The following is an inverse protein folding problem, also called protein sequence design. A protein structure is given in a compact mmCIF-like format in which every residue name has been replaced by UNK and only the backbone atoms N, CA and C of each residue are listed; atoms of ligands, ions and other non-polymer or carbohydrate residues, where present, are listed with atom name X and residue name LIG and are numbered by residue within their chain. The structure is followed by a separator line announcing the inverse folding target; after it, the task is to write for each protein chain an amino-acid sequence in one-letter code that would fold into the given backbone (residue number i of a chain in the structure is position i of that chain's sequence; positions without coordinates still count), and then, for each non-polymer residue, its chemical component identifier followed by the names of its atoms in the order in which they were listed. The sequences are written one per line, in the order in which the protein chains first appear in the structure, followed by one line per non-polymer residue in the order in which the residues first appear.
data_IF_831904147752
#
_entry.id   IF_831904147752
#
_cell.length_a   1.000
_cell.length_b   1.000
_cell.length_c   1.000
_cell.angle_alpha   90.00
_cell.angle_beta   90.00
_cell.angle_gamma   90.00
#
_symmetry.space_group_name_H-M   'P 1'
#
loop_
_entity.id
_entity.type
_entity.pdbx_description
1 polymer ?
#
# COMPACT_ATOMS: atom_id res chain seq x y z
N UNK A 1 -1.32 20.79 -22.64
CA UNK A 1 -1.48 20.43 -20.90
C UNK A 1 -3.27 20.80 -20.76
N UNK A 2 -3.58 21.64 -20.96
CA UNK A 2 -5.48 21.33 -20.49
C UNK A 2 -5.75 20.90 -20.81
N UNK A 3 -6.57 20.21 -22.14
CA UNK A 3 -6.83 18.84 -22.26
C UNK A 3 -6.09 17.38 -21.81
N UNK A 4 -4.82 17.55 -21.65
CA UNK A 4 -4.16 16.32 -21.25
C UNK A 4 -5.00 16.15 -19.66
N UNK A 5 -5.23 17.55 -18.93
CA UNK A 5 -5.38 17.39 -17.53
C UNK A 5 -6.54 16.88 -17.33
N UNK A 6 -7.53 17.45 -18.22
CA UNK A 6 -8.99 17.11 -18.40
C UNK A 6 -9.33 15.38 -17.96
N UNK A 7 -8.74 15.19 -19.69
CA UNK A 7 -8.91 13.37 -20.02
C UNK A 7 -7.90 12.76 -18.77
N UNK A 8 -7.43 13.08 -18.27
CA UNK A 8 -6.79 12.28 -17.24
C UNK A 8 -6.92 12.75 -15.75
N UNK A 9 -7.38 13.52 -15.24
CA UNK A 9 -7.90 13.70 -13.77
C UNK A 9 -8.23 13.04 -13.15
N UNK A 10 -9.49 12.56 -13.77
CA UNK A 10 -10.18 10.84 -12.87
C UNK A 10 -9.21 10.04 -12.63
N UNK A 11 -8.65 9.37 -13.39
CA UNK A 11 -7.74 8.35 -13.25
C UNK A 11 -6.49 9.02 -12.55
N UNK A 12 -5.50 10.00 -12.15
CA UNK A 12 -4.76 10.83 -11.21
C UNK A 12 -5.27 10.66 -10.29
N UNK A 13 -7.04 11.40 -9.85
CA UNK A 13 -7.08 11.03 -8.45
C UNK A 13 -7.54 9.62 -7.80
N UNK A 14 -8.23 9.15 -8.63
CA UNK A 14 -8.32 7.53 -8.70
C UNK A 14 -6.77 6.85 -8.16
N UNK A 15 -6.26 6.96 -9.22
CA UNK A 15 -5.11 6.37 -9.05
C UNK A 15 -4.33 6.61 -7.60
N UNK A 16 -3.98 7.84 -7.05
CA UNK A 16 -4.08 8.37 -5.47
C UNK A 16 -4.52 8.25 -4.78
N UNK A 17 -5.78 8.40 -4.80
CA UNK A 17 -6.73 7.58 -4.07
C UNK A 17 -6.50 5.92 -3.06
N UNK A 18 -6.31 5.37 -4.42
CA UNK A 18 -5.81 4.03 -4.25
C UNK A 18 -4.55 3.57 -3.82
N UNK A 19 -3.57 4.34 -4.07
CA UNK A 19 -1.84 4.37 -3.89
C UNK A 19 -2.23 4.71 -2.12
N UNK A 20 -2.99 5.75 -1.95
CA UNK A 20 -2.40 5.75 -0.37
C UNK A 20 -3.60 5.08 0.62
N UNK A 21 -4.85 4.27 0.03
CA UNK A 21 -5.18 2.96 0.66
C UNK A 21 -4.13 2.41 0.85
N UNK A 22 -4.11 1.60 -0.19
CA UNK A 22 -2.93 0.21 -0.38
C UNK A 22 -1.52 0.41 0.63
N UNK A 23 -1.28 1.98 0.57
CA UNK A 23 -0.08 2.03 1.25
C UNK A 23 -0.30 2.09 2.33
N UNK A 24 -1.53 2.58 3.13
CA UNK A 24 -2.24 3.34 4.76
C UNK A 24 -2.23 1.08 5.09
N UNK A 25 -3.03 0.64 4.23
CA UNK A 25 -3.23 -0.83 4.93
C UNK A 25 -1.61 -1.55 5.60
N UNK A 26 -0.38 -1.38 4.41
CA UNK A 26 0.76 -2.18 4.61
C UNK A 26 0.64 -1.58 5.77
N UNK A 27 0.65 -0.26 6.44
CA UNK A 27 1.77 0.47 7.39
C UNK A 27 0.89 0.97 8.38
N UNK A 28 -0.26 0.78 8.98
CA UNK A 28 -1.07 1.25 9.71
C UNK A 28 -0.70 0.09 11.07
N UNK A 29 -0.55 -1.31 10.41
CA UNK A 29 0.11 -1.71 11.93
C UNK A 29 1.32 -2.65 11.64
N UNK A 30 2.02 -1.74 11.36
CA UNK A 30 3.91 -2.10 11.25
C UNK A 30 4.89 -1.12 12.45
N UNK A 31 4.89 -2.12 13.18
CA UNK A 31 5.49 -1.64 14.97
C UNK A 31 6.80 -0.31 14.19
N UNK A 32 7.42 -0.81 12.82
CA UNK A 32 8.49 0.81 12.50
C UNK A 32 8.30 0.82 10.66
N UNK A 33 8.34 2.30 10.99
CA UNK A 33 7.78 2.62 9.34
C UNK A 33 8.98 4.25 9.44
N UNK A 34 9.21 3.64 8.14
CA UNK A 34 10.60 4.64 7.35
C UNK A 34 10.07 6.16 6.79
N UNK A 35 8.92 5.44 6.95
CA UNK A 35 8.13 6.47 5.38
C UNK A 35 8.57 6.24 4.13
N UNK A 36 9.01 5.16 4.21
CA UNK A 36 9.46 4.88 2.49
C UNK A 36 7.94 4.37 1.98
N UNK A 37 7.98 4.40 0.69
CA UNK A 37 7.07 4.21 -0.24
C UNK A 37 7.12 2.20 -0.77
N UNK A 38 6.36 1.16 -0.23
CA UNK A 38 6.49 -0.21 -0.68
C UNK A 38 6.15 -0.41 -1.24
N UNK A 39 7.14 -1.28 -2.67
CA UNK A 39 7.12 -1.41 -3.69
C UNK A 39 5.66 -2.25 -3.76
N UNK A 40 5.45 -1.66 -4.75
CA UNK A 40 3.77 -2.70 -5.01
C UNK A 40 3.96 -2.87 -6.71
N UNK A 41 3.95 -3.99 -7.33
CA UNK A 41 4.33 -4.50 -8.39
C UNK A 41 3.21 -4.62 -9.52
N UNK A 42 2.80 -3.89 -10.69
CA UNK A 42 1.72 -4.15 -11.38
C UNK A 42 2.26 -4.62 -12.37
N UNK A 43 1.32 -5.41 -13.30
CA UNK A 43 1.17 -6.12 -14.59
C UNK A 43 0.54 -4.93 -15.71
N UNK A 44 1.07 -5.15 -16.55
CA UNK A 44 0.13 -4.55 -18.03
C UNK A 44 -0.82 -5.41 -18.40
N UNK A 45 -1.76 -4.35 -18.56
CA UNK A 45 -2.70 -4.71 -18.82
C UNK A 45 -3.02 -6.04 -20.03
N UNK A 46 -2.35 -5.70 -21.14
CA UNK A 46 -2.51 -6.66 -22.30
C UNK A 46 -1.20 -7.85 -21.82
N UNK A 47 -0.38 -7.98 -20.91
CA UNK A 47 0.55 -9.01 -20.82
C UNK A 47 -0.42 -10.24 -19.95
N UNK A 48 0.82 -11.91 -20.35
CA UNK A 48 0.35 -12.39 -19.79
C UNK A 48 1.10 -12.73 -18.51
N UNK A 49 0.24 -12.76 -17.37
CA UNK A 49 1.07 -12.70 -15.67
C UNK A 49 1.25 -14.64 -15.74
N UNK A 50 2.30 -15.10 -15.19
CA UNK A 50 2.40 -15.84 -14.60
C UNK A 50 2.73 -16.28 -13.03
N UNK A 51 2.61 -17.35 -12.24
CA UNK A 51 2.60 -17.09 -10.49
C UNK A 51 3.53 -16.76 -10.05
N UNK A 52 4.75 -16.83 -10.82
CA UNK A 52 6.08 -16.88 -9.90
C UNK A 52 6.67 -14.94 -10.21
N UNK A 53 5.78 -14.62 -10.94
CA UNK A 53 5.72 -13.27 -11.62
C UNK A 53 5.92 -12.40 -10.06
N UNK A 54 6.96 -10.83 -9.69
CA UNK A 54 6.47 -9.88 -9.20
C UNK A 54 5.70 -9.65 -8.81
N UNK A 55 4.66 -9.04 -9.52
CA UNK A 55 3.24 -8.58 -9.65
C UNK A 55 2.22 -9.29 -9.24
N UNK A 56 2.89 -10.57 -9.06
CA UNK A 56 1.81 -12.00 -7.80
C UNK A 56 2.38 -11.48 -6.95
N UNK A 57 3.51 -11.76 -6.10
CA UNK A 57 4.17 -11.85 -5.03
C UNK A 57 4.20 -10.62 -4.39
N UNK A 58 4.88 -9.82 -4.53
CA UNK A 58 4.97 -8.08 -3.99
C UNK A 58 3.87 -7.51 -5.05
N UNK A 59 2.85 -7.69 -5.22
CA UNK A 59 1.55 -6.67 -5.92
C UNK A 59 0.69 -7.09 -4.94
N UNK A 60 -0.80 -7.37 -5.57
CA UNK A 60 -1.80 -6.94 -4.68
C UNK A 60 -2.03 -8.38 -3.48
N UNK A 61 -2.09 -9.21 -3.78
CA UNK A 61 -1.48 -10.41 -2.64
C UNK A 61 -1.18 -9.92 -1.49
N UNK A 62 0.06 -8.71 -1.35
CA UNK A 62 0.69 -8.40 -0.38
C UNK A 62 -0.48 -7.47 0.51
N UNK A 63 -1.23 -6.71 -0.34
CA UNK A 63 -2.22 -5.89 0.32
C UNK A 63 -3.05 -6.76 1.03
N UNK A 64 -3.45 -7.70 0.26
CA UNK A 64 -4.77 -8.39 0.72
C UNK A 64 -4.41 -9.48 2.21
N UNK A 65 -2.93 -9.88 2.06
CA UNK A 65 -2.66 -10.32 3.35
C UNK A 65 -3.36 -9.61 4.78
N UNK A 66 -2.72 -8.30 4.23
CA UNK A 66 -2.14 -7.77 5.48
C UNK A 66 -3.70 -6.46 5.46
N UNK A 67 -4.47 -6.43 5.03
CA UNK A 67 -6.15 -5.63 5.08
C UNK A 67 -6.94 -6.89 5.55
N UNK A 68 -6.74 -7.84 5.64
CA UNK A 68 -7.50 -8.97 7.09
C UNK A 68 -7.45 -8.18 8.29
N UNK A 69 -6.66 -8.06 8.56
CA UNK A 69 -5.86 -7.15 9.55
C UNK A 69 -6.20 -5.60 10.12
N UNK A 70 -6.49 -5.04 9.33
CA UNK A 70 -7.28 -3.51 8.80
C UNK A 70 -7.95 -2.62 9.85
N UNK A 71 -9.23 -3.62 10.29
CA UNK A 71 -9.89 -3.55 11.13
C UNK A 71 -9.63 -3.40 12.28
N UNK A 72 -9.22 -4.26 12.81
CA UNK A 72 -8.22 -4.42 14.38
C UNK A 72 -7.24 -3.81 14.51
N UNK A 73 -6.54 -3.30 13.32
CA UNK A 73 -5.06 -2.78 13.68
C UNK A 73 -5.58 -1.17 13.64
N UNK A 74 -7.19 -0.74 13.19
CA UNK A 74 -7.38 0.62 13.09
C UNK A 74 -7.87 0.95 14.34
N UNK A 75 -8.80 -0.39 15.00
CA UNK A 75 -9.45 -0.02 16.58
C UNK A 75 -8.54 -0.51 17.63
N UNK A 76 -7.29 -0.79 17.48
CA UNK A 76 -6.22 -0.89 18.55
C UNK A 76 -5.82 0.63 18.31
N UNK A 77 -5.06 0.76 17.54
CA UNK A 77 -4.83 2.54 17.09
C UNK A 77 -5.03 3.55 18.06
N UNK A 78 -7.02 3.43 17.53
CA UNK A 78 -8.10 4.15 17.97
C UNK A 78 -7.68 4.23 19.33
N UNK A 79 -8.19 3.13 20.02
CA UNK A 79 -8.15 2.42 21.42
C UNK A 79 -6.53 3.58 21.92
N UNK A 80 -5.56 3.05 21.67
CA UNK A 80 -4.01 3.86 22.19
C UNK A 80 -4.49 5.01 21.66
N UNK A 81 -4.94 5.85 20.69
CA UNK A 81 -4.74 7.56 20.89
C UNK A 81 -6.07 7.91 22.02
N UNK A 82 -7.26 7.15 22.12
CA UNK A 82 -7.70 7.69 23.26
C UNK A 82 -7.35 7.78 24.53
N UNK A 83 -6.34 6.07 24.64
CA UNK A 83 -5.86 6.04 26.13
C UNK A 83 -4.47 7.09 26.39
N UNK A 84 -4.06 7.85 25.09
CA UNK A 84 -2.81 8.96 25.18
C UNK A 84 -3.66 10.11 25.47
N UNK A 85 -4.75 10.19 24.77
CA UNK A 85 -5.51 11.69 25.08
C UNK A 85 -4.96 12.65 24.76
N UNK A 86 -4.39 13.08 23.71
CA UNK A 86 -4.09 13.97 23.15
C UNK A 86 -4.91 14.65 21.97
N UNK A 87 -4.54 16.05 21.40
CA UNK A 87 -5.19 16.76 20.07
C UNK A 87 -4.16 15.65 18.97
N UNK A 88 -3.45 15.41 19.09
CA UNK A 88 -2.41 14.64 17.89
C UNK A 88 -2.82 13.05 17.68
N UNK A 89 -2.81 12.64 16.84
CA UNK A 89 -2.96 11.23 16.83
C UNK A 89 -1.46 10.66 15.93
N UNK A 90 -1.38 9.43 16.77
CA UNK A 90 -0.16 8.84 16.57
C UNK A 90 -0.12 7.58 16.05
N UNK A 91 1.03 6.86 14.74
CA UNK A 91 0.92 6.11 14.75
C UNK A 91 1.40 4.53 15.39
N UNK A 92 1.17 3.59 15.11
CA UNK A 92 1.56 2.61 15.65
C UNK A 92 3.57 2.37 16.07
N UNK A 93 3.93 2.72 14.65
CA UNK A 93 5.58 3.08 14.41
C UNK A 93 5.84 4.27 15.49
N UNK A 94 5.45 5.20 15.71
CA UNK A 94 5.39 6.59 16.20
C UNK A 94 5.28 5.74 17.86
N UNK A 95 4.56 5.30 18.16
CA UNK A 95 3.89 4.42 19.41
C UNK A 95 4.75 3.88 20.24
N UNK A 96 5.60 3.26 19.49
CA UNK A 96 6.15 2.16 19.73
C UNK A 96 7.76 2.49 19.66
N UNK A 97 7.76 3.76 19.67
CA UNK A 97 9.37 4.05 19.82
C UNK A 97 10.05 4.16 20.90
N UNK A 98 11.34 4.02 21.18
CA UNK A 98 11.55 4.09 22.48
C UNK A 98 11.75 5.65 22.82
N UNK A 99 11.61 6.66 21.98
CA UNK A 99 11.76 7.79 22.14
C UNK A 99 10.45 8.26 22.56
N UNK A 100 9.03 7.45 22.46
CA UNK A 100 8.03 8.17 22.58
C UNK A 100 7.63 8.85 23.80
N UNK A 101 7.12 10.13 23.87
CA UNK A 101 7.19 10.86 25.13
C UNK A 101 6.23 10.26 26.08
N UNK A 102 4.89 9.76 25.19
CA UNK A 102 3.22 9.48 26.37
C UNK A 102 4.11 7.69 26.77
N UNK A 103 5.03 7.30 26.43
CA UNK A 103 5.06 5.74 26.94
C UNK A 103 4.58 5.04 27.94
N UNK A 104 5.12 5.65 28.93
CA UNK A 104 5.10 5.12 30.55
C UNK A 104 3.88 5.80 31.07
N UNK A 105 2.74 6.86 30.62
CA UNK A 105 1.67 6.84 30.98
C UNK A 105 0.60 6.00 29.79
N UNK A 106 0.97 5.79 28.87
CA UNK A 106 0.40 4.65 27.94
C UNK A 106 0.45 3.50 28.43
N UNK A 107 1.34 2.88 28.86
CA UNK A 107 1.24 1.37 29.62
C UNK A 107 1.15 1.34 30.84
N UNK A 108 0.90 2.56 31.83
CA UNK A 108 -0.25 2.18 32.37
C UNK A 108 -1.41 2.00 32.47
N UNK A 109 -1.80 2.92 31.56
CA UNK A 109 -3.53 3.35 30.78
C UNK A 109 -3.98 2.32 29.80
N UNK A 110 -3.10 1.79 29.49
CA UNK A 110 -3.44 0.56 28.43
C UNK A 110 -3.56 -1.20 28.91
N UNK A 111 -2.27 -0.97 30.90
CA UNK A 111 -2.61 -1.85 31.23
C UNK A 111 -3.90 -2.46 32.08
N UNK A 112 -4.32 -1.11 32.92
CA UNK A 112 -5.67 -0.84 33.66
C UNK A 112 -7.11 -0.89 32.14
N UNK A 113 -6.78 -0.72 30.93
CA UNK A 113 -7.76 -1.03 29.88
C UNK A 113 -7.96 -2.74 29.73
N UNK A 114 -6.81 -3.15 29.89
CA UNK A 114 -6.91 -4.13 29.47
C UNK A 114 -7.52 -5.45 30.74
N UNK A 115 -7.16 -4.87 31.65
CA UNK A 115 -7.87 -5.54 32.91
C UNK A 115 -9.23 -5.73 33.29
N UNK A 116 -9.97 -4.21 32.71
CA UNK A 116 -11.35 -4.11 32.43
C UNK A 116 -11.71 -4.92 31.64
N UNK A 117 -10.75 -4.97 29.76
CA UNK A 117 -11.37 -5.54 29.06
C UNK A 117 -11.19 -7.02 29.10
N UNK A 118 -10.68 -7.68 29.62
CA UNK A 118 -10.34 -8.86 30.06
C UNK A 118 -11.70 -9.84 30.97
N UNK A 119 -12.12 -8.96 32.23
CA UNK A 119 -12.60 -9.05 33.10
C UNK A 119 -14.32 -8.93 31.99
N UNK A 120 -14.34 -8.02 31.77
CA UNK A 120 -15.66 -7.47 30.64
C UNK A 120 -16.00 -8.80 29.34
N UNK A 121 -15.18 -9.16 28.94
CA UNK A 121 -15.01 -10.19 27.48
C UNK A 121 -14.43 -11.19 28.14
N UNK A 122 -14.61 -11.98 29.48
CA UNK A 122 -14.20 -13.01 30.14
C UNK A 122 -12.84 -13.60 28.91
N UNK A 123 -12.44 -12.93 29.64
CA UNK A 123 -10.70 -13.49 28.46
C UNK A 123 -10.01 -14.34 29.78
N UNK A 124 -9.66 -15.53 29.22
CA UNK A 124 -9.11 -16.71 30.11
C UNK A 124 -7.56 -16.56 29.69
N UNK A 125 -6.92 -15.40 29.38
CA UNK A 125 -5.02 -15.06 29.29
C UNK A 125 -4.80 -14.99 30.75
N UNK A 126 -3.68 -16.47 31.45
CA UNK A 126 -3.32 -16.25 32.54
C UNK A 126 -2.21 -15.01 33.12
N UNK A 127 -2.30 -13.97 31.78
CA UNK A 127 -0.74 -13.48 31.76
C UNK A 127 -1.36 -11.88 32.87
N UNK A 128 -0.34 -12.37 33.97
CA UNK A 128 0.11 -11.32 34.66
C UNK A 128 0.38 -10.03 33.87
N UNK A 129 -0.50 -9.09 32.99
CA UNK A 129 -0.37 -7.87 32.77
C UNK A 129 0.68 -7.49 33.35
N UNK A 130 1.67 -7.55 32.39
CA UNK A 130 3.42 -6.81 32.46
C UNK A 130 3.11 -5.57 32.82
N UNK A 131 3.14 -4.73 33.85
CA UNK A 131 2.83 -3.72 33.88
C UNK A 131 3.90 -2.26 33.22
N UNK A 132 5.02 -2.98 32.56
CA UNK A 132 6.17 -2.11 32.18
C UNK A 132 6.46 -2.42 30.40
N UNK A 133 5.57 -3.72 29.71
CA UNK A 133 6.05 -3.44 28.46
C UNK A 133 5.00 -3.45 27.70
N UNK A 134 5.23 -2.05 27.17
CA UNK A 134 4.21 -1.22 25.84
C UNK A 134 4.25 -2.62 24.60
N UNK A 135 4.61 -2.95 24.32
CA UNK A 135 4.61 -3.78 22.76
C UNK A 135 4.20 -5.16 23.05
N UNK A 136 4.26 -5.96 23.97
CA UNK A 136 3.62 -6.95 24.76
C UNK A 136 2.29 -6.36 24.81
N UNK A 137 1.95 -5.45 25.38
CA UNK A 137 0.15 -5.15 25.78
C UNK A 137 -0.44 -4.99 24.92
N UNK A 138 0.19 -4.21 23.58
CA UNK A 138 -0.64 -3.74 22.15
C UNK A 138 -1.00 -4.89 21.38
N UNK A 139 0.30 -5.61 21.29
CA UNK A 139 0.30 -7.18 21.01
C UNK A 139 -0.99 -8.40 21.50
N UNK A 140 -1.32 -8.16 22.75
CA UNK A 140 -2.26 -8.48 23.50
C UNK A 140 -3.86 -7.91 23.17
N UNK A 141 -4.28 -6.75 23.45
CA UNK A 141 -5.05 -5.96 22.78
C UNK A 141 -5.31 -6.42 21.50
N UNK A 142 -4.51 -6.51 20.18
CA UNK A 142 -4.51 -6.93 19.42
C UNK A 142 -5.22 -8.50 19.19
N UNK A 143 -4.61 -9.34 19.34
CA UNK A 143 -5.03 -10.36 19.84
C UNK A 143 -6.60 -10.61 20.12
N UNK A 144 -7.15 -10.44 20.77
CA UNK A 144 -8.37 -9.97 21.82
C UNK A 144 -9.53 -9.35 20.83
N UNK A 145 -9.29 -8.09 20.31
CA UNK A 145 -9.83 -7.71 19.31
C UNK A 145 -9.66 -9.03 18.28
N UNK A 146 -8.40 -9.34 18.04
CA UNK A 146 -9.39 -10.21 16.34
C UNK A 146 -10.15 -11.45 16.85
N UNK A 147 -10.01 -11.98 18.12
CA UNK A 147 -10.73 -13.11 18.43
C UNK A 147 -11.94 -12.82 18.99
N UNK A 148 -12.52 -11.70 19.09
CA UNK A 148 -13.72 -11.09 19.58
C UNK A 148 -14.70 -10.59 17.97
N UNK A 149 -13.59 -10.92 16.97
CA UNK A 149 -14.45 -10.10 15.64
C UNK A 149 -15.42 -11.52 15.62
N UNK A 150 -16.54 -11.37 14.59
CA UNK A 150 -17.04 -12.66 13.83
C UNK A 150 -16.22 -12.92 12.85
N UNK A 151 -16.89 -14.20 12.39
CA UNK A 151 -16.89 -14.57 10.63
C UNK A 151 -17.24 -13.79 9.86
N UNK A 152 -17.92 -13.23 10.16
CA UNK A 152 -18.93 -12.58 8.40
C UNK A 152 -18.20 -10.99 8.90
N UNK A 153 -17.29 -10.48 9.81
CA UNK A 153 -16.99 -9.45 10.15
C UNK A 153 -15.55 -9.46 9.19
N UNK A 154 -14.52 -10.39 9.57
CA UNK A 154 -13.74 -10.45 9.40
C UNK A 154 -13.17 -10.54 7.87
N UNK A 155 -14.74 -11.59 7.29
CA UNK A 155 -14.47 -11.45 5.56
C UNK A 155 -15.02 -10.66 5.19
N UNK A 156 -16.07 -9.49 5.05
CA UNK A 156 -16.83 -8.46 4.97
C UNK A 156 -16.30 -6.96 4.57
N UNK A 157 -15.29 -6.71 5.89
CA UNK A 157 -14.66 -5.84 5.86
C UNK A 157 -13.43 -5.43 4.91
N UNK A 158 -12.79 -6.66 4.57
CA UNK A 158 -11.19 -6.19 3.58
C UNK A 158 -12.29 -6.21 2.03
N UNK A 159 -13.20 -6.86 2.00
CA UNK A 159 -13.92 -6.71 0.08
C UNK A 159 -13.85 -4.94 -0.29
N UNK A 160 -14.39 -4.13 0.58
CA UNK A 160 -14.42 -2.81 0.37
C UNK A 160 -13.23 -2.56 -0.19
N UNK A 161 -12.03 -2.51 0.01
CA UNK A 161 -10.61 -2.17 -0.70
C UNK A 161 -10.48 -3.15 -2.15
N UNK A 162 -10.97 -4.51 -2.49
CA UNK A 162 -11.21 -5.17 -3.21
C UNK A 162 -11.70 -4.21 -4.18
N UNK A 163 -13.06 -4.15 -3.79
CA UNK A 163 -13.89 -3.72 -4.36
C UNK A 163 -13.36 -2.34 -5.47
N UNK A 164 -13.18 -1.51 -4.79
CA UNK A 164 -12.27 0.54 -4.82
C UNK A 164 -11.27 -0.21 -5.86
N UNK A 165 -10.28 -1.09 -5.79
CA UNK A 165 -9.59 -1.42 -6.85
C UNK A 165 -9.69 -2.25 -7.99
N UNK A 166 -10.59 -3.30 -8.24
CA UNK A 166 -11.34 -3.50 -9.11
C UNK A 166 -12.15 -2.76 -10.14
N UNK A 167 -12.57 -1.56 -9.57
CA UNK A 167 -12.77 -0.28 -10.38
C UNK A 167 -11.93 0.17 -11.54
N UNK A 168 -10.32 0.30 -11.17
CA UNK A 168 -9.54 0.79 -11.86
C UNK A 168 -8.11 0.23 -11.91
N UNK A 169 -7.72 -0.38 -10.99
CA UNK A 169 -6.14 -0.90 -10.78
C UNK A 169 -6.37 -2.74 -10.49
N UNK A 170 -7.51 -3.21 -10.29
CA UNK A 170 -6.97 -4.65 -10.07
C UNK A 170 -7.63 -5.28 -11.39
N UNK A 171 -7.07 -6.41 -11.94
CA UNK A 171 -7.46 -7.56 -12.92
C UNK A 171 -7.34 -8.61 -12.28
N UNK A 172 -8.69 -9.26 -12.83
CA UNK A 172 -8.87 -11.03 -12.25
C UNK A 172 -7.68 -11.84 -13.49
N UNK A 173 -7.28 -12.12 -12.94
CA UNK A 173 -6.52 -13.54 -13.69
C UNK A 173 -6.24 -15.03 -13.35
N UNK A 174 -7.76 -15.09 -13.09
CA UNK A 174 -7.99 -16.87 -12.92
C UNK A 174 -7.76 -17.31 -11.88
N UNK A 175 -6.92 -17.88 -11.44
CA UNK A 175 -6.45 -19.06 -10.61
C UNK A 175 -5.78 -18.11 -9.40
N UNK A 176 -4.89 -16.66 -10.52
CA UNK A 176 -3.59 -16.54 -9.80
C UNK A 176 -4.79 -15.06 -9.06
N UNK A 177 -5.81 -14.74 -9.06
CA UNK A 177 -7.00 -13.87 -8.55
C UNK A 177 -6.89 -12.67 -9.50
N UNK A 178 -7.07 -11.39 -8.13
CA UNK A 178 -6.56 -10.20 -8.29
C UNK A 178 -4.99 -9.86 -8.22
N UNK A 179 -4.53 -8.82 -9.72
CA UNK A 179 -3.29 -8.51 -9.98
C UNK A 179 -3.50 -6.94 -9.57
N UNK A 180 -2.85 -5.98 -9.43
CA UNK A 180 -2.41 -4.78 -9.99
C UNK A 180 -1.97 -4.50 -11.20
N UNK A 181 -2.94 -3.54 -11.92
CA UNK A 181 -2.71 -3.93 -13.33
C UNK A 181 -3.00 -1.99 -13.50
N UNK A 182 -1.99 -2.36 -14.28
CA UNK A 182 -1.33 -0.90 -15.44
C UNK A 182 -2.14 -0.84 -16.59
N UNK A 183 -2.88 -0.29 -16.63
CA UNK A 183 -3.46 0.09 -18.30
C UNK A 183 -2.67 0.49 -19.19
N UNK A 184 -2.98 0.83 -20.45
CA UNK A 184 -2.07 1.37 -21.18
C UNK A 184 -2.15 3.20 -20.97
N UNK A 185 -3.91 3.01 -21.03
CA UNK A 185 -4.21 4.45 -20.55
C UNK A 185 -3.12 4.90 -19.15
N UNK A 186 -3.35 4.10 -18.22
CA UNK A 186 -2.62 4.69 -16.98
C UNK A 186 -1.12 5.21 -16.65
N UNK A 187 -0.17 3.78 -17.55
CA UNK A 187 1.10 4.04 -17.97
C UNK A 187 0.96 5.27 -19.50
N UNK A 188 0.32 5.54 -19.79
CA UNK A 188 0.60 7.27 -20.94
C UNK A 188 0.21 8.40 -19.70
N UNK A 189 -0.62 8.27 -18.84
CA UNK A 189 -0.72 9.52 -18.10
C UNK A 189 0.32 9.47 -17.78
N UNK A 190 0.94 8.67 -16.16
CA UNK A 190 2.20 8.57 -15.73
C UNK A 190 3.44 9.06 -16.74
N UNK A 191 3.41 8.52 -17.55
CA UNK A 191 4.61 8.42 -19.25
C UNK A 191 4.91 10.55 -19.04
N UNK A 192 3.29 10.99 -19.85
CA UNK A 192 3.40 12.13 -19.47
C UNK A 192 3.98 12.96 -18.33
N UNK A 193 3.25 12.71 -17.50
CA UNK A 193 3.94 13.50 -16.32
C UNK A 193 5.63 13.20 -15.88
N UNK A 194 6.02 12.33 -16.48
CA UNK A 194 7.37 11.60 -15.85
C UNK A 194 8.10 12.58 -16.49
N UNK A 195 8.06 12.37 -17.91
CA UNK A 195 8.91 12.82 -18.83
C UNK A 195 9.02 14.46 -19.18
N UNK A 196 7.40 14.69 -19.22
CA UNK A 196 7.24 16.62 -19.15
C UNK A 196 7.77 16.83 -20.94
N UNK A 197 8.47 17.90 -20.77
CA UNK A 197 8.63 18.84 -22.39
C UNK A 197 9.99 18.18 -23.05
N UNK A 198 10.62 17.43 -22.27
CA UNK A 198 12.16 17.59 -23.06
C UNK A 198 12.02 15.69 -22.76
N UNK A 199 12.83 14.97 -23.67
CA UNK A 199 13.17 13.87 -24.37
C UNK A 199 13.68 13.02 -22.89
N UNK A 200 13.54 11.95 -22.15
CA UNK A 200 14.00 11.27 -20.68
C UNK A 200 14.44 10.10 -21.00
N UNK A 201 15.73 9.58 -20.57
CA UNK A 201 16.22 8.51 -20.41
C UNK A 201 15.18 7.38 -20.31
N UNK A 202 14.79 6.17 -20.44
CA UNK A 202 13.67 5.05 -20.05
C UNK A 202 14.14 4.59 -19.09
N UNK A 203 15.30 4.82 -18.68
CA UNK A 203 15.64 4.03 -16.85
C UNK A 203 14.97 5.18 -16.01
N UNK A 204 15.03 6.75 -16.36
CA UNK A 204 14.79 7.70 -15.50
C UNK A 204 13.13 7.86 -15.45
N UNK A 205 12.54 6.95 -16.79
CA UNK A 205 11.08 7.19 -17.03
C UNK A 205 10.42 6.07 -15.95
N UNK A 206 11.39 5.03 -16.02
CA UNK A 206 10.97 3.82 -15.03
C UNK A 206 10.95 4.22 -13.55
N UNK A 207 12.54 4.66 -13.17
CA UNK A 207 12.43 5.83 -11.73
C UNK A 207 11.38 6.41 -10.94
N UNK A 208 10.99 7.29 -12.55
CA UNK A 208 9.75 8.34 -12.09
C UNK A 208 8.03 7.49 -11.79
N UNK A 209 8.06 6.26 -12.51
CA UNK A 209 7.13 5.28 -12.07
C UNK A 209 6.99 5.04 -10.63
N UNK A 210 8.75 4.02 -9.93
CA UNK A 210 8.51 3.70 -8.81
C UNK A 210 8.83 4.90 -7.76
N UNK A 211 9.17 6.00 -8.02
CA UNK A 211 9.14 7.48 -6.73
C UNK A 211 7.16 7.52 -6.66
N UNK A 212 6.34 6.92 -8.17
CA UNK A 212 5.55 7.39 -7.59
C UNK A 212 4.57 5.83 -6.90
N UNK A 213 5.02 5.05 -6.99
CA UNK A 213 4.90 3.77 -5.83
C UNK A 213 4.14 2.38 -7.14
N UNK A 214 4.53 2.50 -8.50
CA UNK A 214 4.14 1.77 -9.71
C UNK A 214 5.83 1.14 -10.20
N UNK A 215 5.81 0.06 -9.32
CA UNK A 215 6.80 -0.72 -9.91
C UNK A 215 6.31 -1.87 -10.84
N UNK A 216 7.95 -2.25 -11.61
CA UNK A 216 7.45 -2.97 -12.89
C UNK A 216 8.86 -4.34 -12.57
N UNK A 217 8.18 -5.20 -12.90
CA UNK A 217 9.14 -6.43 -13.24
C UNK A 217 9.92 -6.04 -14.30
N UNK A 218 10.96 -7.11 -14.85
CA UNK A 218 11.67 -7.08 -16.10
C UNK A 218 10.79 -7.63 -17.39
N UNK A 219 9.85 -8.42 -16.89
CA UNK A 219 9.05 -8.75 -18.04
C UNK A 219 7.83 -7.33 -18.36
N UNK A 220 7.18 -7.03 -17.19
CA UNK A 220 6.37 -5.87 -17.60
C UNK A 220 6.71 -4.72 -18.03
N UNK A 221 8.29 -4.16 -17.59
CA UNK A 221 8.71 -3.37 -18.44
C UNK A 221 9.12 -3.44 -19.54
N UNK A 222 9.52 -4.94 -19.95
CA UNK A 222 9.47 -5.15 -21.60
C UNK A 222 7.90 -4.81 -22.55
N UNK A 223 7.27 -5.22 -21.66
CA UNK A 223 5.70 -4.98 -22.30
C UNK A 223 5.48 -3.68 -22.46
N UNK A 224 6.22 -2.60 -21.53
CA UNK A 224 6.28 -0.92 -21.69
C UNK A 224 7.04 -1.00 -22.67
N UNK A 225 8.29 -1.27 -22.78
CA UNK A 225 8.81 -0.88 -24.15
C UNK A 225 8.37 -1.44 -25.29
N UNK A 226 7.42 -2.26 -25.56
CA UNK A 226 7.15 -2.83 -26.03
C UNK A 226 6.11 -2.03 -26.68
N UNK A 227 4.88 -1.79 -25.78
CA UNK A 227 3.78 -0.27 -26.36
C UNK A 227 4.24 0.59 -26.57
N UNK A 228 5.82 1.44 -25.93
CA UNK A 228 6.36 2.29 -26.33
C UNK A 228 6.40 2.71 -27.93
N UNK A 229 7.11 1.83 -27.89
CA UNK A 229 7.56 0.92 -29.72
C UNK A 229 6.56 1.17 -30.31
N UNK A 230 5.35 0.84 -29.94
CA UNK A 230 4.03 0.55 -31.03
C UNK A 230 3.51 1.84 -31.15
N UNK A 231 3.31 2.53 -30.16
CA UNK A 231 3.00 4.14 -30.24
C UNK A 231 4.55 4.97 -30.58
N UNK A 232 5.26 4.71 -31.50
CA UNK A 232 6.43 5.49 -32.06
C UNK A 232 6.81 6.57 -30.45
N UNK A 233 7.13 6.06 -29.52
CA UNK A 233 7.13 7.27 -28.18
C UNK A 233 8.88 6.58 -27.72
N UNK A 234 9.53 5.96 -28.45
CA UNK A 234 10.92 5.89 -28.16
C UNK A 234 12.00 6.32 -29.54
N UNK A 235 12.80 7.12 -28.75
CA UNK A 235 13.91 7.70 -29.91
C UNK A 235 15.04 6.69 -29.56
N UNK A 236 15.86 6.16 -30.34
CA UNK A 236 17.24 5.72 -30.58
C UNK A 236 18.40 6.76 -30.67
N UNK A 237 18.93 7.49 -29.68
CA UNK A 237 19.84 8.22 -29.86
C UNK A 237 21.93 7.44 -30.04
N UNK A 238 22.39 7.98 -31.55
CA UNK A 238 22.91 7.35 -32.08
C UNK A 238 24.62 7.55 -31.17
N UNK A 239 24.53 8.41 -30.51
CA UNK A 239 25.70 8.79 -30.03
C UNK A 239 26.06 8.17 -28.49
N UNK A 240 25.57 6.67 -28.13
CA UNK A 240 25.84 6.39 -26.80
C UNK A 240 25.39 4.67 -27.27
N UNK A 241 25.44 4.38 -28.40
CA UNK A 241 24.94 2.70 -28.48
C UNK A 241 23.73 1.91 -28.50
N UNK A 242 23.52 2.46 -26.91
CA UNK A 242 22.00 1.29 -26.39
C UNK A 242 21.56 2.34 -25.98
N UNK A 243 21.52 3.69 -25.59
CA UNK A 243 20.40 4.65 -25.09
C UNK A 243 18.99 4.41 -25.60
N UNK A 244 18.32 4.50 -25.16
CA UNK A 244 17.14 4.61 -25.68
C UNK A 244 16.35 6.21 -24.76
N UNK A 245 15.52 6.78 -25.19
CA UNK A 245 14.91 8.19 -24.35
C UNK A 245 12.93 7.66 -24.87
N UNK A 246 12.49 8.67 -23.94
CA UNK A 246 11.08 8.57 -24.05
C UNK A 246 11.00 9.98 -24.62
N UNK A 247 9.91 9.98 -25.43
CA UNK A 247 9.59 11.55 -26.16
C UNK A 247 8.37 11.73 -25.25
N UNK A 248 8.53 13.56 -25.62
CA UNK A 248 6.85 13.98 -24.59
C UNK A 248 5.89 13.73 -25.22
N UNK A 249 4.61 13.29 -24.38
CA UNK A 249 3.29 12.88 -25.20
C UNK A 249 2.48 14.37 -24.65
N UNK A 250 3.02 15.44 -23.90
CA UNK A 250 1.98 16.28 -23.31
C UNK A 250 1.84 17.53 -24.38
#
# INVERSE_FOLDING_TARGET
YQDFCIKYIDLFLGYYYFFYVTQTIIKIGKKKDNNEIIPMYYALDTEKVSGTRESIRNGFNKIKEENKYLLVNNDVLDYLNMLINTEKYYLISEILDSMFIYKEKLTLNLAQFLEEYQFIKDKNDNNEFKNNDLASNVSLLSKWLLEDLSAETRSRFPLSVEEIGKLYFLRNRGRLGNVLNATEELVLLFTGLIVGEKPKLLKDVFKGFELRGMFFDRLTKGEIINMYERMNLLDKKSDSGDAQYVKPIL
#
